data_IF_251266155636
#
_entry.id   IF_251266155636
#
_cell.length_a   1.000
_cell.length_b   1.000
_cell.length_c   1.000
_cell.angle_alpha   90.00
_cell.angle_beta   90.00
_cell.angle_gamma   90.00
#
_symmetry.space_group_name_H-M   'P 1'
#
loop_
_entity.id
_entity.type
_entity.pdbx_description
1 polymer ?
#
# COMPACT_ATOMS: atom_id res chain seq x y z
N UNK A 1 -27.45 25.41 39.55
CA UNK A 1 -26.59 24.68 40.69
C UNK A 1 -25.50 23.43 39.84
N UNK A 2 -24.35 23.85 39.07
CA UNK A 2 -23.56 23.08 38.47
C UNK A 2 -22.95 22.28 39.39
N UNK A 3 -22.99 20.99 39.58
CA UNK A 3 -22.26 20.03 39.81
C UNK A 3 -20.77 20.21 39.51
N UNK A 4 -19.46 20.17 40.73
CA UNK A 4 -18.15 19.98 39.98
C UNK A 4 -17.53 18.95 39.71
N UNK A 5 -16.27 18.49 38.84
CA UNK A 5 -16.09 17.38 38.54
C UNK A 5 -15.33 16.47 39.99
N UNK A 6 -15.07 16.89 41.15
CA UNK A 6 -15.08 17.07 42.79
C UNK A 6 -16.01 15.97 43.08
N UNK A 7 -17.21 16.50 43.06
CA UNK A 7 -18.55 16.05 43.24
C UNK A 7 -19.27 15.03 42.69
N UNK A 8 -18.89 15.01 41.50
CA UNK A 8 -19.43 13.63 40.37
C UNK A 8 -18.64 12.35 41.02
N UNK A 9 -17.04 12.30 41.63
CA UNK A 9 -16.01 11.27 41.64
C UNK A 9 -16.55 10.67 43.22
N UNK A 10 -17.25 11.82 44.26
CA UNK A 10 -17.37 11.56 45.69
C UNK A 10 -18.28 10.87 46.00
N UNK A 11 -19.53 10.93 44.70
CA UNK A 11 -21.07 10.09 44.70
C UNK A 11 -20.77 8.62 43.59
N UNK A 12 -19.60 8.81 43.10
CA UNK A 12 -19.45 7.93 42.69
C UNK A 12 -18.78 6.41 43.38
N UNK A 13 -18.18 6.84 44.62
CA UNK A 13 -17.05 6.34 45.78
C UNK A 13 -18.14 5.54 46.61
N UNK A 14 -19.43 5.74 46.87
CA UNK A 14 -20.57 5.30 47.98
C UNK A 14 -21.81 4.72 47.39
N UNK A 15 -21.30 3.64 46.33
CA UNK A 15 -22.22 2.95 45.81
C UNK A 15 -21.38 0.79 45.73
N UNK A 16 -20.45 1.54 46.12
CA UNK A 16 -19.54 -0.27 46.61
C UNK A 16 -19.33 -0.87 47.26
N UNK A 17 -20.69 -1.06 48.34
CA UNK A 17 -20.38 -2.16 48.92
C UNK A 17 -21.35 -2.60 49.10
N UNK A 18 -21.96 -3.54 48.13
CA UNK A 18 -23.26 -4.57 48.91
C UNK A 18 -23.30 -6.04 47.57
N UNK A 19 -23.06 -6.78 47.47
CA UNK A 19 -22.59 -8.27 46.84
C UNK A 19 -23.70 -8.07 45.61
N UNK A 20 -23.12 -8.55 44.67
CA UNK A 20 -23.82 -9.56 43.73
C UNK A 20 -22.85 -9.87 42.45
N UNK A 21 -22.80 -10.91 42.27
CA UNK A 21 -21.73 -11.49 41.36
C UNK A 21 -22.64 -11.76 40.61
N UNK A 22 -23.04 -11.16 39.73
CA UNK A 22 -23.81 -11.20 38.14
C UNK A 22 -22.55 -11.80 37.32
N UNK A 23 -22.72 -12.54 36.60
CA UNK A 23 -21.93 -12.84 35.98
C UNK A 23 -21.93 -12.15 35.04
N UNK A 24 -20.97 -11.48 34.37
CA UNK A 24 -20.39 -10.72 33.45
C UNK A 24 -20.23 -11.70 31.87
N UNK A 25 -21.15 -11.53 31.63
CA UNK A 25 -21.51 -12.48 30.40
C UNK A 25 -20.69 -11.43 29.57
N UNK A 26 -19.23 -11.25 28.93
CA UNK A 26 -18.65 -10.92 28.25
C UNK A 26 -19.69 -10.89 26.88
N UNK A 27 -20.23 -9.37 26.73
CA UNK A 27 -20.68 -9.09 25.54
C UNK A 27 -19.55 -8.90 24.71
N UNK A 28 -18.71 -9.58 24.21
CA UNK A 28 -17.93 -9.16 22.54
C UNK A 28 -18.58 -7.97 22.17
N UNK A 29 -17.97 -6.76 22.39
CA UNK A 29 -18.98 -5.31 21.63
C UNK A 29 -18.23 -5.56 19.93
N UNK A 30 -19.12 -5.79 19.58
CA UNK A 30 -19.44 -6.12 18.35
C UNK A 30 -18.71 -4.87 17.28
N UNK A 31 -17.43 -4.84 16.98
CA UNK A 31 -16.67 -4.29 16.50
C UNK A 31 -17.90 -3.78 15.19
N UNK A 32 -18.24 -2.29 15.43
CA UNK A 32 -18.96 -1.78 14.28
C UNK A 32 -18.19 -2.17 13.38
N UNK A 33 -18.55 -2.44 12.39
CA UNK A 33 -18.11 -2.25 10.16
C UNK A 33 -17.56 -0.72 10.57
N UNK A 34 -16.36 -0.87 9.72
CA UNK A 34 -15.87 0.65 9.60
C UNK A 34 -15.53 0.48 7.87
N UNK A 35 -16.53 1.53 7.38
CA UNK A 35 -16.67 2.00 5.78
C UNK A 35 -15.21 2.11 5.61
N UNK A 36 -15.19 1.82 4.31
CA UNK A 36 -14.03 2.37 3.42
C UNK A 36 -14.17 3.33 1.95
N UNK A 37 -13.92 3.90 1.79
CA UNK A 37 -13.73 5.11 0.71
C UNK A 37 -12.61 4.99 0.10
N UNK A 38 -12.86 5.18 -1.24
CA UNK A 38 -11.61 5.24 -2.10
C UNK A 38 -11.14 6.68 -2.40
N UNK A 39 -9.95 7.18 -2.63
CA UNK A 39 -9.66 8.93 -2.35
C UNK A 39 -10.53 9.86 -3.35
N UNK A 40 -11.51 9.32 -4.32
CA UNK A 40 -12.02 10.30 -5.30
C UNK A 40 -13.54 10.30 -4.03
N UNK A 41 -13.88 9.11 -3.15
CA UNK A 41 -15.18 9.16 -2.87
C UNK A 41 -16.00 8.22 -3.63
N UNK A 42 -15.52 8.04 -4.87
CA UNK A 42 -16.54 7.42 -5.78
C UNK A 42 -16.64 6.12 -5.35
N UNK A 43 -15.73 5.46 -4.63
CA UNK A 43 -16.25 4.03 -4.04
C UNK A 43 -16.27 3.93 -3.03
N UNK A 44 -16.58 3.03 -1.80
CA UNK A 44 -17.15 2.91 -1.08
C UNK A 44 -17.54 1.10 -0.72
N UNK A 45 -17.63 1.20 0.42
CA UNK A 45 -17.64 -0.59 1.05
C UNK A 45 -17.66 -0.68 2.24
N UNK A 46 -18.73 -1.16 3.05
CA UNK A 46 -18.94 -1.24 4.17
C UNK A 46 -18.13 -2.86 4.78
N UNK A 47 -17.17 -3.44 4.60
CA UNK A 47 -16.76 -4.53 4.77
C UNK A 47 -16.91 -5.23 6.27
N UNK A 48 -16.93 -6.59 6.04
CA UNK A 48 -17.44 -7.23 7.45
C UNK A 48 -15.83 -6.99 8.44
N UNK A 49 -14.74 -7.39 8.04
CA UNK A 49 -13.44 -6.43 8.71
C UNK A 49 -12.08 -5.73 7.75
N UNK A 50 -11.56 -5.26 8.00
CA UNK A 50 -10.43 -3.56 7.84
C UNK A 50 -9.31 -4.33 8.43
N UNK A 51 -8.50 -5.15 7.74
CA UNK A 51 -6.92 -5.59 8.58
C UNK A 51 -5.68 -4.98 8.54
N UNK A 52 -4.98 -4.35 9.12
CA UNK A 52 -3.75 -4.06 8.81
C UNK A 52 -2.60 -4.90 9.59
N UNK A 53 -2.14 -5.49 9.29
CA UNK A 53 -0.99 -6.22 9.53
C UNK A 53 0.15 -5.92 9.80
N UNK A 54 1.22 -5.99 10.89
CA UNK A 54 1.88 -6.05 11.56
C UNK A 54 3.51 -6.24 10.78
N UNK A 55 3.37 -7.65 10.36
CA UNK A 55 4.33 -8.33 9.93
C UNK A 55 3.83 -9.34 9.16
N UNK A 56 4.29 -10.04 8.08
CA UNK A 56 4.28 -11.13 7.55
C UNK A 56 3.40 -12.72 7.94
N UNK A 57 4.16 -12.38 9.06
CA UNK A 57 3.48 -14.16 10.13
C UNK A 57 1.97 -13.95 10.47
N UNK A 58 2.01 -12.21 11.17
CA UNK A 58 0.49 -11.84 11.25
C UNK A 58 -0.48 -12.18 9.90
N UNK A 59 0.16 -11.61 9.05
CA UNK A 59 -0.58 -11.55 7.28
C UNK A 59 -0.80 -12.92 7.32
N UNK A 60 0.05 -13.79 7.49
CA UNK A 60 0.33 -15.42 7.04
C UNK A 60 -1.10 -15.75 8.01
N UNK A 61 -0.84 -15.93 9.39
CA UNK A 61 -1.56 -16.50 10.46
C UNK A 61 -3.19 -15.41 10.17
N UNK A 62 -3.42 -14.82 9.49
CA UNK A 62 -4.55 -14.79 9.51
C UNK A 62 -5.34 -14.83 8.01
N UNK A 63 -4.87 -14.95 7.06
CA UNK A 63 -4.96 -15.72 5.68
C UNK A 63 -5.46 -16.93 5.90
N UNK A 64 -5.00 -17.67 6.46
CA UNK A 64 -5.39 -19.06 7.01
C UNK A 64 -6.63 -19.00 7.46
N UNK A 65 -7.08 -18.38 8.30
CA UNK A 65 -8.00 -18.18 9.14
C UNK A 65 -9.46 -17.30 8.23
N UNK A 66 -9.28 -16.41 7.19
CA UNK A 66 -10.08 -15.80 6.71
C UNK A 66 -11.11 -16.07 5.51
N UNK A 67 -12.23 -15.88 5.82
CA UNK A 67 -13.16 -16.68 4.83
C UNK A 67 -13.87 -15.28 3.96
N UNK A 68 -14.12 -15.90 3.13
CA UNK A 68 -15.02 -14.84 2.16
C UNK A 68 -13.95 -14.09 0.94
N UNK A 69 -13.96 -13.28 0.54
CA UNK A 69 -13.66 -12.24 -0.25
C UNK A 69 -12.62 -11.48 0.30
N UNK A 70 -11.19 -11.57 -0.06
CA UNK A 70 -10.02 -10.49 0.56
C UNK A 70 -9.36 -9.52 -0.87
N UNK A 71 -9.69 -8.91 -0.71
CA UNK A 71 -9.31 -7.01 -1.47
C UNK A 71 -8.41 -6.68 -0.92
N UNK A 72 -7.00 -6.67 -1.24
CA UNK A 72 -5.76 -5.77 -0.94
C UNK A 72 -5.78 -3.91 -0.90
N UNK A 73 -5.81 -3.20 -0.62
CA UNK A 73 -6.01 -1.91 -0.63
C UNK A 73 -4.23 -1.61 -0.33
N UNK A 74 -3.67 -0.45 -1.55
CA UNK A 74 -3.24 0.60 -1.02
C UNK A 74 -3.53 1.50 -0.77
N UNK A 75 -2.81 2.86 -1.17
CA UNK A 75 -3.54 4.60 -1.19
C UNK A 75 -5.46 4.31 -1.60
N UNK A 76 -5.45 3.62 -2.12
CA UNK A 76 -7.34 3.73 -3.16
C UNK A 76 -7.12 5.01 -4.06
N UNK A 77 -6.08 5.20 -4.84
CA UNK A 77 -6.31 5.94 -5.78
C UNK A 77 -6.90 5.74 -7.34
N UNK A 78 -7.44 3.98 -7.13
CA UNK A 78 -7.89 3.78 -8.50
C UNK A 78 -9.21 4.36 -7.96
N UNK A 79 -9.52 4.49 -9.72
CA UNK A 79 -11.19 5.03 -9.94
C UNK A 79 -11.97 4.11 -10.22
N UNK A 80 -11.64 2.86 -10.67
CA UNK A 80 -12.36 1.89 -10.56
C UNK A 80 -12.72 0.74 -9.51
N UNK A 81 -14.17 0.17 -9.65
CA UNK A 81 -14.29 -0.66 -8.29
C UNK A 81 -13.54 -2.02 -7.66
N UNK A 82 -12.33 -1.90 -7.72
CA UNK A 82 -11.42 -3.40 -7.89
C UNK A 82 -11.04 -3.42 -6.16
N UNK A 83 -11.88 -2.67 -5.26
CA UNK A 83 -11.34 -2.91 -4.08
C UNK A 83 -12.61 -3.07 -2.82
N UNK A 84 -14.18 -2.45 -3.41
CA UNK A 84 -15.26 -2.79 -2.70
C UNK A 84 -15.59 -4.01 -2.78
N UNK A 85 -15.88 -4.65 -1.57
CA UNK A 85 -15.93 -5.62 -1.21
C UNK A 85 -17.15 -5.89 0.24
N UNK A 86 -17.90 -6.43 0.70
CA UNK A 86 -18.81 -7.02 1.77
C UNK A 86 -17.88 -7.89 2.81
N UNK A 87 -16.82 -8.37 2.73
CA UNK A 87 -16.40 -9.13 3.26
C UNK A 87 -14.91 -8.54 4.05
N UNK A 88 -13.93 -8.86 3.26
CA UNK A 88 -12.37 -8.15 3.73
C UNK A 88 -11.88 -7.61 3.22
N UNK A 89 -11.08 -6.46 3.76
CA UNK A 89 -9.90 -5.35 2.97
C UNK A 89 -8.58 -5.48 4.14
N UNK A 90 -7.76 -5.56 2.67
CA UNK A 90 -6.36 -5.84 4.04
C UNK A 90 -5.74 -4.56 3.37
N UNK A 91 -5.27 -3.95 4.46
CA UNK A 91 -3.89 -2.77 4.05
C UNK A 91 -2.56 -3.39 4.53
N UNK A 92 -1.66 -2.75 3.79
CA UNK A 92 -0.14 -3.22 3.83
C UNK A 92 0.50 -1.86 4.83
N UNK A 93 -0.12 -1.05 4.69
CA UNK A 93 0.48 0.65 5.40
C UNK A 93 1.23 0.35 6.24
N UNK A 94 1.77 -0.86 7.35
CA UNK A 94 1.89 -1.31 8.22
C UNK A 94 3.38 -2.11 8.08
N UNK A 95 3.52 -2.44 6.82
CA UNK A 95 4.60 -2.66 6.01
C UNK A 95 4.92 -1.97 4.53
N UNK A 96 5.71 -0.93 5.79
CA UNK A 96 6.89 0.04 4.99
C UNK A 96 7.95 0.29 5.18
N UNK A 97 8.80 0.74 4.57
CA UNK A 97 9.99 1.04 4.09
C UNK A 97 11.32 0.55 3.32
N UNK A 98 12.39 0.78 3.53
CA UNK A 98 13.41 0.00 2.85
C UNK A 98 13.72 -0.96 3.53
N UNK A 99 13.45 -2.27 2.75
CA UNK A 99 14.33 -3.63 3.72
C UNK A 99 15.78 -3.80 3.27
N UNK A 100 16.30 -3.52 1.91
CA UNK A 100 17.56 -4.23 1.77
C UNK A 100 18.00 -3.45 0.71
N UNK A 101 19.15 -3.29 -0.20
CA UNK A 101 19.70 -2.64 -0.99
C UNK A 101 21.21 -3.57 -1.17
N UNK A 102 21.20 -3.60 -2.96
CA UNK A 102 22.26 -3.93 -3.70
C UNK A 102 22.92 -3.10 -4.46
N UNK A 103 24.04 -2.56 -3.61
CA UNK A 103 25.20 -1.12 -4.70
C UNK A 103 25.39 -1.77 -5.58
N UNK A 104 26.18 -3.13 -6.17
CA UNK A 104 26.40 -3.49 -7.27
C UNK A 104 25.49 -3.44 -8.46
N UNK A 105 24.29 -4.11 -8.04
CA UNK A 105 23.22 -4.36 -9.23
C UNK A 105 22.19 -3.29 -9.20
N UNK A 106 22.03 -2.08 -8.52
CA UNK A 106 21.75 -1.09 -8.38
C UNK A 106 20.14 -1.52 -8.00
N UNK A 107 19.68 -2.47 -6.92
CA UNK A 107 18.56 -2.83 -6.69
C UNK A 107 18.67 -3.09 -5.42
N UNK A 108 17.04 -2.39 -4.95
CA UNK A 108 16.32 -2.13 -3.64
C UNK A 108 15.30 -2.94 -3.88
N UNK A 109 14.82 -3.71 -2.09
CA UNK A 109 13.72 -4.56 -2.00
C UNK A 109 13.16 -3.14 -0.82
N UNK A 110 12.13 -3.13 -1.06
CA UNK A 110 10.72 -2.59 -0.35
C UNK A 110 9.57 -3.47 0.40
N UNK A 111 8.84 -2.89 1.47
CA UNK A 111 7.91 -3.32 1.78
C UNK A 111 7.15 -2.63 0.78
N UNK A 112 5.77 -3.72 0.50
CA UNK A 112 4.80 -3.25 -0.78
C UNK A 112 3.96 -2.09 0.05
N UNK A 113 3.97 -2.12 1.11
CA UNK A 113 3.02 -0.92 1.51
C UNK A 113 3.16 0.20 1.55
N UNK A 114 4.61 0.30 1.10
CA UNK A 114 5.80 1.63 1.24
C UNK A 114 4.68 2.62 0.48
N UNK A 115 4.42 4.06 0.57
CA UNK A 115 4.21 5.56 -0.34
C UNK A 115 5.22 5.15 -1.19
N UNK A 116 4.98 6.00 -2.41
CA UNK A 116 5.74 6.41 -3.19
C UNK A 116 6.99 7.32 -2.94
N UNK A 117 6.12 8.36 -2.67
CA UNK A 117 6.66 9.90 -1.71
C UNK A 117 7.76 9.29 -0.83
N UNK A 118 7.44 8.22 -0.52
CA UNK A 118 8.59 7.98 1.31
C UNK A 118 10.09 6.90 0.52
N UNK A 119 10.03 6.73 -0.99
CA UNK A 119 11.01 5.94 -1.38
C UNK A 119 12.12 6.62 -1.80
N UNK A 120 12.12 7.94 -1.89
CA UNK A 120 12.84 8.96 -2.39
C UNK A 120 14.44 8.95 -1.65
N UNK A 121 13.77 9.40 -0.26
CA UNK A 121 15.26 9.56 0.71
C UNK A 121 16.23 8.61 1.06
N UNK A 122 15.01 7.70 1.54
CA UNK A 122 16.31 6.38 1.39
C UNK A 122 16.63 5.70 0.28
N UNK A 123 16.43 5.79 -1.13
CA UNK A 123 16.96 5.41 -2.13
C UNK A 123 18.36 6.26 -1.52
N UNK A 124 18.32 7.63 -1.87
CA UNK A 124 19.16 8.64 -2.28
C UNK A 124 20.83 8.33 -0.72
N UNK A 125 20.13 8.13 0.42
CA UNK A 125 20.86 7.54 1.41
C UNK A 125 21.64 6.55 0.69
N UNK A 126 21.46 4.89 -0.37
CA UNK A 126 22.06 4.00 -0.47
C UNK A 126 22.74 4.35 -1.97
N UNK A 127 22.88 5.77 -2.31
CA UNK A 127 23.53 5.94 -3.98
C UNK A 127 22.40 5.61 -4.80
N UNK A 128 21.23 4.86 -4.69
CA UNK A 128 20.20 4.77 -5.34
C UNK A 128 18.93 6.16 -5.58
N UNK A 129 18.88 5.81 -7.20
CA UNK A 129 16.82 6.61 -7.06
C UNK A 129 16.30 6.18 -8.09
N UNK A 130 14.51 6.09 -8.21
CA UNK A 130 14.11 5.42 -9.30
C UNK A 130 14.48 5.94 -10.39
N UNK A 131 14.41 5.25 -11.32
CA UNK A 131 14.61 5.14 -12.97
C UNK A 131 12.92 6.37 -13.46
N UNK A 132 12.14 6.40 -12.74
CA UNK A 132 10.92 6.73 -13.10
C UNK A 132 9.85 7.30 -12.30
N UNK A 133 9.52 8.15 -12.48
CA UNK A 133 8.17 8.68 -11.34
C UNK A 133 6.98 9.32 -11.95
N UNK A 134 5.90 8.98 -11.27
CA UNK A 134 4.53 9.09 -11.42
C UNK A 134 4.41 10.55 -11.60
N UNK A 135 3.85 11.50 -11.57
CA UNK A 135 2.97 12.69 -11.46
C UNK A 135 2.64 12.55 -10.21
N UNK A 136 2.11 12.06 -9.44
CA UNK A 136 1.50 11.48 -8.47
C UNK A 136 2.29 10.40 -7.42
N UNK A 137 2.83 10.90 -6.06
CA UNK A 137 3.59 10.05 -5.31
C UNK A 137 2.79 9.21 -4.19
N UNK A 138 1.41 9.75 -3.64
CA UNK A 138 0.61 9.06 -2.54
C UNK A 138 0.29 7.42 -2.92
N UNK A 139 0.52 6.97 -4.26
CA UNK A 139 0.49 5.58 -3.91
C UNK A 139 1.44 4.44 -3.38
N UNK A 140 0.47 3.71 -2.59
CA UNK A 140 1.64 2.47 -2.10
C UNK A 140 2.52 2.13 -3.13
N UNK A 141 3.47 1.45 -3.39
CA UNK A 141 4.21 0.38 -3.96
C UNK A 141 3.80 0.02 -4.85
N UNK A 142 2.85 -1.35 -3.98
CA UNK A 142 2.25 -2.58 -4.57
C UNK A 142 0.91 -2.10 -5.44
N UNK A 143 0.26 -1.10 -5.05
CA UNK A 143 -0.76 -0.47 -5.69
C UNK A 143 -0.03 0.37 -6.80
N UNK A 144 1.08 0.66 -6.95
CA UNK A 144 1.42 1.47 -8.35
C UNK A 144 2.01 0.79 -9.26
N UNK A 145 2.52 -0.35 -8.71
CA UNK A 145 2.66 -1.66 -9.59
C UNK A 145 1.98 -2.54 -10.02
N UNK A 146 0.53 -2.73 -9.62
CA UNK A 146 -0.42 -3.63 -9.77
C UNK A 146 -1.25 -2.90 -10.64
N UNK A 147 -1.44 -1.50 -11.23
CA UNK A 147 -2.13 -0.63 -12.15
C UNK A 147 -1.69 -0.20 -13.05
N UNK A 148 -0.21 -1.03 -13.33
CA UNK A 148 0.74 -0.53 -14.11
C UNK A 148 1.22 1.09 -14.43
N UNK A 149 1.32 2.09 -13.13
CA UNK A 149 1.37 3.18 -12.93
C UNK A 149 3.00 3.66 -13.69
N UNK A 150 2.74 4.27 -14.44
CA UNK A 150 3.77 5.30 -15.34
C UNK A 150 4.22 6.68 -15.12
N UNK A 151 5.24 7.14 -15.22
CA UNK A 151 5.32 8.54 -15.76
C UNK A 151 5.51 9.07 -17.02
N UNK A 152 6.36 9.99 -17.45
CA UNK A 152 6.18 10.50 -18.75
C UNK A 152 7.81 9.83 -19.02
N UNK A 153 7.54 10.31 -20.58
CA UNK A 153 9.05 10.01 -21.15
C UNK A 153 9.12 8.83 -22.24
N UNK A 154 9.32 8.73 -23.65
CA UNK A 154 9.12 7.35 -24.53
C UNK A 154 9.86 6.36 -24.08
N UNK A 155 10.56 6.54 -23.63
CA UNK A 155 12.22 5.78 -23.38
C UNK A 155 11.84 4.53 -21.50
N UNK A 156 10.85 5.36 -21.24
CA UNK A 156 10.70 4.75 -19.64
C UNK A 156 9.13 3.61 -19.74
N UNK A 157 9.41 2.58 -19.09
CA UNK A 157 7.92 2.12 -18.95
C UNK A 157 7.45 2.25 -17.59
N UNK A 158 6.12 1.27 -17.39
CA UNK A 158 5.42 1.12 -16.04
C UNK A 158 6.17 0.72 -14.53
N UNK A 159 6.08 1.03 -13.45
CA UNK A 159 6.48 0.71 -12.42
C UNK A 159 6.82 -0.61 -12.43
N UNK A 160 5.72 -1.42 -13.17
CA UNK A 160 5.94 -2.98 -12.80
C UNK A 160 6.95 -3.67 -13.97
N UNK A 161 7.32 -2.69 -15.12
CA UNK A 161 8.26 -2.93 -15.68
C UNK A 161 10.03 -3.10 -15.03
N UNK A 162 10.17 -2.18 -13.85
CA UNK A 162 11.19 -1.97 -12.68
C UNK A 162 11.39 -3.31 -11.68
N UNK A 163 10.15 -4.34 -11.81
CA UNK A 163 10.03 -5.03 -10.75
C UNK A 163 10.97 -5.96 -11.02
N UNK A 164 12.08 -6.38 -10.37
CA UNK A 164 12.91 -7.88 -10.60
C UNK A 164 12.63 -8.80 -9.82
N UNK A 165 11.93 -8.70 -8.52
CA UNK A 165 11.71 -9.96 -7.67
C UNK A 165 9.90 -9.36 -6.76
N UNK A 166 9.46 -10.43 -6.45
CA UNK A 166 8.12 -10.24 -5.38
C UNK A 166 8.52 -10.90 -4.60
N UNK A 167 7.86 -10.38 -3.70
CA UNK A 167 7.27 -11.75 -2.35
C UNK A 167 5.39 -11.70 -2.64
N UNK A 168 4.97 -12.93 -2.38
CA UNK A 168 3.60 -12.99 -2.26
C UNK A 168 3.22 -14.25 -1.54
N UNK A 169 2.14 -13.42 -0.40
CA UNK A 169 1.37 -14.47 0.82
C UNK A 169 0.09 -15.05 -0.23
N UNK A 170 0.14 -16.12 -0.57
CA UNK A 170 -0.89 -16.42 -1.04
C UNK A 170 -2.07 -17.02 -0.10
N UNK A 171 -3.01 -17.49 -0.72
CA UNK A 171 -4.53 -17.52 0.00
C UNK A 171 -4.45 -18.41 1.14
N UNK A 172 -3.47 -19.25 1.52
CA UNK A 172 -3.19 -20.04 2.26
C UNK A 172 -2.25 -19.90 3.41
N UNK A 173 -1.89 -18.75 3.24
CA UNK A 173 -0.44 -17.78 4.31
C UNK A 173 0.68 -18.54 3.97
N UNK A 174 0.77 -19.27 2.68
CA UNK A 174 2.26 -19.57 2.27
C UNK A 174 2.97 -18.23 1.54
N UNK A 175 4.31 -18.50 1.82
CA UNK A 175 5.24 -17.21 1.34
C UNK A 175 5.58 -17.72 -0.74
N UNK A 176 5.30 -16.93 -1.64
CA UNK A 176 5.96 -17.46 -2.43
C UNK A 176 7.12 -16.64 -3.00
N UNK A 177 8.68 -16.40 -2.88
CA UNK A 177 9.43 -15.61 -3.65
C UNK A 177 9.25 -16.02 -4.89
N UNK A 178 9.31 -14.94 -5.65
CA UNK A 178 9.79 -15.14 -7.36
C UNK A 178 10.18 -13.95 -8.26
N UNK A 179 10.83 -14.38 -9.45
CA UNK A 179 11.57 -13.51 -9.86
C UNK A 179 11.82 -14.20 -11.50
N UNK A 180 12.77 -13.94 -12.53
CA UNK A 180 12.96 -14.16 -13.54
C UNK A 180 13.83 -15.72 -13.47
N UNK A 181 14.17 -16.10 -12.74
CA UNK A 181 14.38 -16.98 -12.09
C UNK A 181 14.00 -18.17 -12.01
N UNK A 182 13.13 -17.51 -10.71
CA UNK A 182 12.90 -18.21 -10.10
C UNK A 182 10.81 -18.12 -10.23
N UNK A 183 10.03 -19.46 -10.23
CA UNK A 183 8.79 -19.03 -10.93
C UNK A 183 8.77 -18.08 -11.88
N UNK A 184 9.19 -17.85 -12.97
CA UNK A 184 8.90 -16.88 -13.77
C UNK A 184 7.55 -16.74 -14.22
N UNK A 185 6.50 -17.47 -14.55
CA UNK A 185 5.41 -17.42 -14.92
C UNK A 185 4.65 -16.93 -14.20
N UNK A 186 4.66 -17.02 -12.98
CA UNK A 186 3.93 -16.89 -11.52
C UNK A 186 4.65 -14.81 -11.61
N UNK A 187 6.10 -14.85 -11.84
CA UNK A 187 6.36 -13.21 -11.30
C UNK A 187 5.58 -12.40 -12.90
N UNK A 188 5.86 -12.84 -13.87
CA UNK A 188 5.46 -12.38 -14.89
C UNK A 188 3.41 -12.02 -14.50
N UNK A 189 2.70 -12.48 -14.13
CA UNK A 189 2.08 -12.70 -13.86
C UNK A 189 1.45 -11.45 -12.52
N UNK A 190 2.30 -11.57 -11.62
CA UNK A 190 1.91 -11.13 -10.88
C UNK A 190 2.33 -9.61 -10.56
N UNK A 191 3.63 -9.23 -11.49
CA UNK A 191 4.00 -7.27 -11.54
C UNK A 191 2.56 -6.70 -11.91
N UNK A 192 1.65 -7.34 -12.12
CA UNK A 192 0.28 -6.56 -12.57
C UNK A 192 -1.23 -7.08 -12.23
N UNK A 193 -1.09 -7.77 -11.27
CA UNK A 193 -1.90 -8.93 -10.88
C UNK A 193 -3.31 -8.09 -10.03
N UNK A 194 -3.26 -7.16 -9.96
CA UNK A 194 -4.44 -6.68 -9.18
C UNK A 194 -4.96 -7.43 -7.45
N UNK A 195 -3.68 -8.10 -7.13
CA UNK A 195 -3.91 -9.33 -6.09
C UNK A 195 -4.98 -10.27 -6.06
N UNK A 196 -4.77 -10.45 -7.65
CA UNK A 196 -5.69 -11.95 -8.19
C UNK A 196 -4.36 -13.49 -7.72
N UNK A 197 -2.94 -13.35 -7.68
CA UNK A 197 -2.34 -14.40 -7.09
C UNK A 197 -1.81 -14.49 -5.89
N UNK A 198 -2.40 -13.76 -4.41
CA UNK A 198 -2.18 -13.41 -3.84
C UNK A 198 -1.80 -11.51 -3.28
N UNK A 199 -1.33 -11.54 -1.96
CA UNK A 199 -0.78 -10.17 -0.99
C UNK A 199 0.54 -10.02 -1.92
N UNK A 200 1.31 -8.98 -2.37
CA UNK A 200 2.24 -8.45 -2.59
C UNK A 200 2.74 -7.77 -1.30
N UNK A 201 3.84 -8.81 -0.83
CA UNK A 201 4.42 -8.05 0.62
C UNK A 201 6.02 -7.16 0.32
N UNK A 202 6.69 -7.90 -0.54
CA UNK A 202 7.65 -7.38 -0.91
C UNK A 202 8.00 -7.26 -2.31
N UNK A 203 8.89 -6.18 -2.50
CA UNK A 203 8.99 -5.58 -3.92
C UNK A 203 10.44 -5.48 -3.95
N UNK A 204 10.80 -6.05 -5.21
CA UNK A 204 12.52 -5.42 -5.37
C UNK A 204 12.55 -4.86 -6.55
N UNK A 205 13.27 -3.82 -6.44
CA UNK A 205 13.05 -2.69 -8.06
C UNK A 205 14.46 -2.59 -8.70
N UNK A 206 14.33 -3.08 -10.04
CA UNK A 206 16.01 -1.69 -10.32
C UNK A 206 15.45 -0.64 -10.53
N UNK A 207 16.70 -0.14 -10.13
CA UNK A 207 16.78 1.41 -9.50
C UNK A 207 17.90 1.63 -10.36
N UNK A 208 17.98 2.99 -10.59
CA UNK A 208 19.48 3.77 -11.17
C UNK A 208 20.33 4.47 -10.11
N UNK A 209 21.86 4.89 -10.69
CA UNK A 209 22.73 5.57 -9.61
C UNK A 209 21.49 6.69 -9.26
N UNK A 210 22.03 7.76 -7.90
CA UNK A 210 20.77 9.09 -7.83
C UNK A 210 21.35 9.54 -8.60
N UNK A 211 20.59 10.78 -8.89
CA UNK A 211 20.40 11.46 -9.55
C UNK A 211 20.08 12.99 -9.31
N UNK A 212 19.83 14.24 -9.97
CA UNK A 212 18.99 15.48 -10.18
C UNK A 212 19.02 15.35 -11.26
N UNK A 213 17.42 16.64 -11.24
CA UNK A 213 16.91 16.87 -12.29
C UNK A 213 16.97 18.32 -12.50
N UNK A 214 17.00 18.77 -13.68
CA UNK A 214 16.77 20.39 -13.77
C UNK A 214 15.30 20.42 -14.07
N UNK A 215 14.24 21.26 -13.80
CA UNK A 215 12.99 21.50 -14.09
C UNK A 215 12.93 23.02 -14.90
N UNK A 216 12.68 22.87 -16.17
CA UNK A 216 12.38 24.04 -16.93
C UNK A 216 10.65 24.30 -17.21
N UNK A 217 10.31 25.32 -16.50
CA UNK A 217 8.96 25.80 -17.18
C UNK A 217 8.78 27.27 -17.76
N UNK A 218 8.29 27.16 -18.89
CA UNK A 218 7.53 28.19 -19.68
C UNK A 218 6.25 27.89 -20.41
N UNK A 219 5.51 29.49 -20.50
CA UNK A 219 4.60 29.33 -21.39
C UNK A 219 5.02 29.51 -22.86
N UNK A 220 4.39 28.94 -23.74
CA UNK A 220 4.26 29.05 -25.21
C UNK A 220 2.89 28.94 -25.67
N UNK A 221 3.25 29.56 -27.18
CA UNK A 221 1.59 29.60 -28.28
C UNK A 221 1.57 27.82 -28.32
N UNK A 222 0.33 26.78 -28.37
CA UNK A 222 0.33 25.34 -28.53
C UNK A 222 1.16 25.25 -29.90
N UNK A 223 0.54 25.94 -31.22
CA UNK A 223 0.74 25.41 -32.46
C UNK A 223 2.39 25.52 -32.25
N UNK A 224 3.02 26.49 -31.94
CA UNK A 224 4.83 26.43 -31.74
C UNK A 224 4.76 25.32 -31.03
N UNK A 225 4.36 25.08 -29.96
CA UNK A 225 5.19 23.69 -29.07
C UNK A 225 4.82 22.75 -29.93
N UNK A 226 3.89 22.50 -30.51
CA UNK A 226 3.45 21.13 -31.38
C UNK A 226 4.33 20.90 -32.65
N UNK A 227 5.13 21.73 -32.94
CA UNK A 227 6.04 22.05 -34.00
C UNK A 227 7.08 21.56 -33.15
N UNK A 228 7.39 21.86 -32.37
CA UNK A 228 9.10 21.90 -31.61
C UNK A 228 8.76 20.35 -30.84
N UNK A 229 7.42 19.89 -30.54
CA UNK A 229 7.64 18.64 -30.13
C UNK A 229 8.80 17.52 -30.51
N UNK A 230 9.22 17.40 -31.34
CA UNK A 230 9.91 16.18 -31.87
C UNK A 230 11.26 16.86 -31.33
N UNK A 231 11.72 17.88 -31.35
CA UNK A 231 13.29 18.45 -30.52
C UNK A 231 12.91 18.01 -28.97
N UNK A 232 12.10 18.24 -28.20
CA UNK A 232 11.32 18.53 -27.21
C UNK A 232 11.64 16.99 -26.02
N UNK A 233 11.24 16.20 -27.06
CA UNK A 233 11.01 15.06 -26.42
C UNK A 233 12.47 13.92 -26.53
N UNK A 234 13.23 14.11 -27.50
CA UNK A 234 14.79 13.48 -27.83
C UNK A 234 15.67 14.13 -26.79
#
# INVERSE_FOLDING_TARGET
MSLSRRELIKLAGLAGAGGLLGRISGATAATRPIAWRNWSGAQSALPAQRFAPASEDELAGWLRSARGVVRPVGSGHSFSALVPTDDNIVSLSRLSGLIDHDPATLQAQFWAGTPMSQMGEPLKQVGQGLVNMADIDYQSLAGAIATSTHGTGPRFGSYSSYVTGLRLLTADGQALDCDAGNHPEVFNAARCSLGALGLVTRVRMQNRKAFRLHSRQWVADTNELLEQLPELIH
#
